data_IF_882943864957
#
_entry.id   IF_882943864957
#
_cell.length_a   1.000
_cell.length_b   1.000
_cell.length_c   1.000
_cell.angle_alpha   90.00
_cell.angle_beta   90.00
_cell.angle_gamma   90.00
#
_symmetry.space_group_name_H-M   'P 1'
#
loop_
_entity.id
_entity.type
_entity.pdbx_description
1 polymer ?
#
# COMPACT_ATOMS: atom_id res chain seq x y z
N UNK A 1 19.00 -16.98 -10.44
CA UNK A 1 17.46 -17.76 -9.33
C UNK A 1 16.60 -18.16 -10.01
N UNK A 2 15.75 -19.72 -9.95
CA UNK A 2 15.09 -20.00 -10.84
C UNK A 2 13.38 -18.97 -10.50
N UNK A 3 12.78 -18.46 -11.54
CA UNK A 3 11.26 -18.11 -11.07
C UNK A 3 10.81 -19.16 -11.08
N UNK A 4 9.78 -18.89 -9.60
CA UNK A 4 9.03 -19.39 -8.89
C UNK A 4 7.62 -19.06 -9.53
N UNK A 5 6.40 -19.16 -9.63
CA UNK A 5 5.30 -18.94 -9.80
C UNK A 5 4.49 -18.79 -8.29
N UNK A 6 4.33 -17.63 -8.07
CA UNK A 6 3.62 -17.24 -6.73
C UNK A 6 2.04 -18.38 -6.74
N UNK A 7 1.47 -18.32 -5.33
CA UNK A 7 0.30 -18.98 -5.93
C UNK A 7 -0.99 -18.50 -5.77
N UNK A 8 -2.09 -18.90 -6.55
CA UNK A 8 -3.35 -17.59 -7.05
C UNK A 8 -3.63 -17.20 -5.58
N UNK A 9 -3.64 -17.66 -3.84
CA UNK A 9 -3.89 -17.39 -3.09
C UNK A 9 -3.15 -15.72 -2.42
N UNK A 10 -1.43 -15.64 -2.97
CA UNK A 10 -0.52 -14.84 -2.43
C UNK A 10 -1.24 -13.94 -3.79
N UNK A 11 -1.19 -14.13 -5.41
CA UNK A 11 -1.44 -12.48 -5.79
C UNK A 11 -2.90 -12.31 -5.79
N UNK A 12 -4.03 -13.04 -5.42
CA UNK A 12 -5.38 -12.83 -4.90
C UNK A 12 -5.04 -11.59 -3.85
N UNK A 13 -4.47 -11.99 -2.86
CA UNK A 13 -4.27 -10.88 -1.41
C UNK A 13 -3.43 -10.18 -1.55
N UNK A 14 -2.15 -10.03 -2.74
CA UNK A 14 -1.45 -8.83 -2.86
C UNK A 14 -2.58 -8.02 -3.66
N UNK A 15 -3.02 -8.23 -5.05
CA UNK A 15 -3.98 -7.77 -5.43
C UNK A 15 -4.87 -6.53 -4.74
N UNK A 16 -5.96 -7.65 -3.89
CA UNK A 16 -6.56 -6.97 -2.69
C UNK A 16 -5.57 -6.20 -1.99
N UNK A 17 -4.99 -5.79 -1.25
CA UNK A 17 -4.01 -5.19 -0.63
C UNK A 17 -3.42 -4.12 -1.34
N UNK A 18 -3.14 -3.99 -2.41
CA UNK A 18 -2.95 -2.94 -3.22
C UNK A 18 -3.88 -1.89 -3.93
N UNK A 19 -5.32 -3.20 -4.00
CA UNK A 19 -6.35 -1.97 -4.36
C UNK A 19 -6.85 -1.48 -3.11
N UNK A 20 -7.21 -1.69 -2.20
CA UNK A 20 -7.08 -1.10 -0.75
C UNK A 20 -6.35 0.15 -0.40
N UNK A 21 -5.10 -0.29 -0.50
CA UNK A 21 -3.69 0.79 -0.65
C UNK A 21 -4.00 2.23 -1.36
N UNK A 22 -4.10 1.48 -2.51
CA UNK A 22 -4.89 2.64 -3.58
C UNK A 22 -5.01 3.36 -3.51
N UNK A 23 -6.98 2.91 -3.12
CA UNK A 23 -7.89 3.40 -2.55
C UNK A 23 -7.64 4.93 -1.43
N UNK A 24 -7.64 4.29 -0.63
CA UNK A 24 -7.09 5.44 0.72
C UNK A 24 -5.90 6.19 0.03
N UNK A 25 -4.62 6.02 -0.60
CA UNK A 25 -4.21 6.76 -1.24
C UNK A 25 -4.61 8.22 -2.46
N UNK A 26 -5.22 7.62 -3.30
CA UNK A 26 -6.16 8.72 -4.00
C UNK A 26 -7.46 9.41 -2.96
N UNK A 27 -8.08 8.86 -2.03
CA UNK A 27 -8.69 9.75 -1.26
C UNK A 27 -7.77 10.75 -0.70
N UNK A 28 -6.97 10.26 0.22
CA UNK A 28 -6.32 10.97 0.72
C UNK A 28 -5.87 12.16 -0.24
N UNK A 29 -5.30 12.13 -1.22
CA UNK A 29 -4.86 13.06 -2.42
C UNK A 29 -5.63 13.96 -3.20
N UNK A 30 -6.93 13.50 -3.04
CA UNK A 30 -8.19 14.08 -3.27
C UNK A 30 -8.65 15.39 -2.19
N UNK A 31 -8.45 14.61 -1.05
CA UNK A 31 -9.04 15.58 0.45
C UNK A 31 -7.56 16.90 0.06
N UNK A 32 -6.32 16.25 -0.04
CA UNK A 32 -5.58 17.32 0.14
C UNK A 32 -5.75 18.09 -1.10
N UNK A 33 -6.11 17.60 -2.43
CA UNK A 33 -6.01 18.86 -2.99
C UNK A 33 -6.94 19.68 -3.37
N UNK A 34 -8.13 19.51 -2.61
CA UNK A 34 -9.17 20.83 -1.90
C UNK A 34 -8.60 22.03 -0.88
N UNK A 35 -8.02 21.78 0.16
CA UNK A 35 -7.46 22.58 0.88
C UNK A 35 -5.85 22.50 1.27
N UNK A 36 -5.18 22.85 1.12
CA UNK A 36 -4.04 23.13 1.81
C UNK A 36 -3.17 24.25 2.23
N UNK A 37 -3.19 24.12 4.03
CA UNK A 37 -2.54 24.69 5.06
C UNK A 37 -0.90 24.29 5.00
N UNK A 38 0.18 24.68 5.20
CA UNK A 38 1.65 24.39 5.47
C UNK A 38 1.90 23.28 6.33
N UNK A 39 3.02 22.39 5.32
CA UNK A 39 3.16 21.23 6.40
C UNK A 39 4.36 21.91 7.80
N UNK A 40 3.53 21.70 8.79
CA UNK A 40 4.43 21.81 10.50
C UNK A 40 4.71 20.43 10.38
N UNK A 41 5.79 20.49 10.69
CA UNK A 41 6.27 19.12 11.40
C UNK A 41 6.08 18.95 12.70
N UNK A 42 4.96 18.74 13.33
CA UNK A 42 4.44 17.96 14.92
C UNK A 42 3.12 17.45 14.80
N UNK A 43 3.04 16.72 15.51
CA UNK A 43 1.95 15.61 15.37
C UNK A 43 1.03 15.77 14.69
N UNK A 44 0.84 14.42 13.66
CA UNK A 44 0.98 13.84 12.57
C UNK A 44 -1.37 14.03 12.70
N UNK A 45 -2.13 14.83 12.10
CA UNK A 45 -3.36 14.78 11.62
C UNK A 45 -3.67 13.30 11.38
N UNK A 46 -4.98 13.32 12.10
CA UNK A 46 -5.75 11.92 11.34
C UNK A 46 -5.78 11.41 9.83
N UNK A 47 -5.51 12.47 8.96
CA UNK A 47 -5.79 12.19 7.73
C UNK A 47 -4.40 11.85 7.02
N UNK A 48 -3.36 12.55 7.71
CA UNK A 48 -2.22 12.25 7.49
C UNK A 48 -1.63 10.53 8.02
N UNK A 49 -2.44 10.52 8.97
CA UNK A 49 -2.51 8.78 9.48
C UNK A 49 -3.20 7.40 8.25
N UNK A 50 -4.05 8.12 7.91
CA UNK A 50 -4.85 7.29 6.95
C UNK A 50 -3.82 7.37 5.21
N UNK A 51 -3.17 8.71 5.35
CA UNK A 51 -1.78 8.23 4.21
C UNK A 51 -1.20 8.04 4.15
N UNK A 52 -0.33 7.23 5.58
CA UNK A 52 0.86 6.47 5.82
C UNK A 52 -0.15 5.26 6.14
N UNK A 53 -1.04 4.80 6.80
CA UNK A 53 -1.41 3.45 6.17
C UNK A 53 -1.80 3.03 5.10
N UNK A 54 -2.30 3.77 3.96
CA UNK A 54 -2.21 3.67 2.48
C UNK A 54 -0.84 3.46 1.81
N UNK A 55 0.27 3.97 2.06
CA UNK A 55 1.27 3.80 1.37
C UNK A 55 1.86 2.46 2.23
N UNK A 56 1.59 2.63 3.76
CA UNK A 56 1.79 0.83 4.29
C UNK A 56 1.29 -0.31 3.50
N UNK A 57 -0.08 -0.14 3.33
CA UNK A 57 -1.02 -1.42 2.38
C UNK A 57 -0.13 -1.49 1.29
N UNK A 58 0.22 -0.77 0.44
CA UNK A 58 1.23 -0.53 -1.45
C UNK A 58 1.98 -1.24 -0.69
N UNK A 59 3.04 -0.78 0.22
CA UNK A 59 4.11 -1.57 0.36
C UNK A 59 4.23 -2.91 1.18
N UNK A 60 3.26 -3.06 1.62
CA UNK A 60 2.83 -4.52 2.03
C UNK A 60 2.61 -5.37 1.12
N UNK A 61 1.41 -4.81 0.43
CA UNK A 61 0.85 -5.23 -1.21
C UNK A 61 2.34 -5.99 -1.72
N UNK A 62 3.69 -4.81 -2.26
CA UNK A 62 4.48 -5.46 -3.20
C UNK A 62 5.63 -6.43 -3.07
N UNK A 63 5.43 -6.28 -1.12
CA UNK A 63 6.86 -7.11 -0.20
C UNK A 63 6.17 -8.85 -0.42
N UNK A 64 4.89 -8.94 -0.28
CA UNK A 64 3.95 -10.12 -0.22
C UNK A 64 4.17 -10.78 -1.83
N UNK A 65 4.24 -9.44 -2.67
CA UNK A 65 4.57 -10.03 -4.18
C UNK A 65 5.74 -10.77 -4.25
N UNK A 66 6.85 -9.91 -4.09
CA UNK A 66 7.97 -10.31 -3.79
C UNK A 66 8.42 -11.51 -2.67
N UNK A 67 7.56 -11.94 -2.44
CA UNK A 67 8.48 -13.11 -1.39
C UNK A 67 7.52 -13.88 -2.30
N UNK A 68 6.33 -13.89 -2.79
CA UNK A 68 5.72 -14.98 -3.66
C UNK A 68 6.38 -15.28 -4.73
N UNK A 69 7.54 -14.31 -5.24
CA UNK A 69 8.07 -14.80 -6.26
C UNK A 69 9.72 -15.65 -5.98
N UNK A 70 10.00 -15.02 -5.03
CA UNK A 70 11.15 -15.54 -4.01
C UNK A 70 11.56 -16.62 -3.25
N UNK A 71 10.17 -17.38 -2.60
CA UNK A 71 10.11 -18.36 -1.87
C UNK A 71 9.17 -19.42 -2.36
N UNK A 72 9.69 -20.78 -2.71
CA UNK A 72 9.05 -21.68 -3.21
C UNK A 72 7.64 -21.82 -2.49
N UNK A 73 6.36 -21.81 -2.40
CA UNK A 73 5.25 -22.39 -2.15
C UNK A 73 4.22 -21.39 -1.08
N UNK A 74 4.59 -20.02 -1.40
CA UNK A 74 3.76 -18.77 -0.76
C UNK A 74 2.65 -18.60 -2.13
#
# INVERSE_FOLDING_TARGET
>A
MPWTPPSKFTVILTFLLLAGGLFILIEHFFSLLNILPPLTFGTFTSEQWWGIFGMGLVFLAWFLMFLGVRLKGL
#
